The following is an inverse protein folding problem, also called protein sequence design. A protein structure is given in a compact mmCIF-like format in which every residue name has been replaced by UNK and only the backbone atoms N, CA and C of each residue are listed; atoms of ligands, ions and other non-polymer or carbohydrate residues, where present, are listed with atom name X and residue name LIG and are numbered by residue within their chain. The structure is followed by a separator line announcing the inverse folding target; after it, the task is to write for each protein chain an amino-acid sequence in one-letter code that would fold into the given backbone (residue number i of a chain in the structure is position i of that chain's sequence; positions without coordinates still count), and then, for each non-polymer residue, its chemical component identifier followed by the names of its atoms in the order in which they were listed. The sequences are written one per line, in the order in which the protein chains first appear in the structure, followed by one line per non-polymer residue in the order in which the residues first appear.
data_IF_463182435355
#
_entry.id   IF_463182435355
#
_cell.length_a   1.000
_cell.length_b   1.000
_cell.length_c   1.000
_cell.angle_alpha   90.00
_cell.angle_beta   90.00
_cell.angle_gamma   90.00
#
_symmetry.space_group_name_H-M   'P 1'
#
loop_
_entity.id
_entity.type
_entity.pdbx_description
1 polymer ?
#
# COMPACT_ATOMS: atom_id res chain seq x y z
N UNK A 1 -55.77 37.75 54.32
CA UNK A 1 -57.31 37.95 53.77
C UNK A 1 -57.62 37.07 52.75
N UNK A 2 -58.87 36.11 53.01
CA UNK A 2 -59.67 35.16 52.09
C UNK A 2 -59.30 34.79 51.27
N UNK A 3 -58.80 32.80 50.83
CA UNK A 3 -59.95 32.20 51.04
C UNK A 3 -60.85 32.71 49.60
N UNK A 4 -61.14 31.35 48.98
CA UNK A 4 -62.13 30.75 48.84
C UNK A 4 -62.23 29.68 47.81
N UNK A 5 -62.17 28.66 47.75
CA UNK A 5 -62.90 27.33 47.41
C UNK A 5 -63.28 26.64 46.24
N UNK A 6 -63.21 25.86 45.64
CA UNK A 6 -63.53 23.88 45.97
C UNK A 6 -64.74 24.47 44.13
N UNK A 7 -64.42 24.14 43.57
CA UNK A 7 -65.71 22.71 43.12
C UNK A 7 -65.18 21.54 42.09
N UNK A 8 -65.32 20.36 42.73
CA UNK A 8 -65.49 19.57 42.07
C UNK A 8 -66.55 19.20 41.16
N UNK A 9 -66.41 18.59 39.82
CA UNK A 9 -66.90 17.72 39.01
C UNK A 9 -66.54 16.53 38.43
N UNK A 10 -66.95 15.45 39.02
CA UNK A 10 -67.14 14.06 38.51
C UNK A 10 -67.43 13.92 37.54
N UNK A 11 -67.27 13.33 36.11
CA UNK A 11 -68.04 12.33 35.22
C UNK A 11 -67.06 11.31 34.48
N UNK A 12 -67.88 10.01 34.57
CA UNK A 12 -67.16 8.80 34.28
C UNK A 12 -67.37 8.81 32.49
N UNK A 13 -66.57 7.34 32.12
CA UNK A 13 -66.30 6.48 31.35
C UNK A 13 -66.47 7.07 29.86
N UNK A 14 -65.63 6.17 29.03
CA UNK A 14 -66.21 5.22 28.30
C UNK A 14 -64.46 4.57 27.27
N UNK A 15 -64.78 3.23 28.36
CA UNK A 15 -63.45 2.54 27.55
C UNK A 15 -63.67 2.20 26.18
N UNK A 16 -62.60 2.30 25.12
CA UNK A 16 -62.42 2.03 23.89
C UNK A 16 -61.25 1.63 24.06
N UNK A 17 -60.63 0.34 23.78
CA UNK A 17 -59.69 -0.28 23.43
C UNK A 17 -59.31 -0.28 22.17
N UNK A 18 -58.31 0.25 21.50
CA UNK A 18 -57.87 0.06 20.18
C UNK A 18 -56.77 -0.26 20.35
N UNK A 19 -56.33 -1.60 20.12
CA UNK A 19 -54.96 -2.02 20.21
C UNK A 19 -54.39 -2.25 18.73
N UNK A 20 -53.70 -1.24 18.40
CA UNK A 20 -52.73 -0.96 18.03
C UNK A 20 -51.20 -1.67 17.98
N UNK A 21 -51.04 -2.90 17.24
CA UNK A 21 -49.92 -3.62 17.39
C UNK A 21 -49.35 -2.50 17.12
N UNK A 22 -48.01 -2.18 17.37
CA UNK A 22 -46.72 -1.53 17.21
C UNK A 22 -45.59 -2.59 17.28
N UNK A 23 -46.02 -3.20 15.72
CA UNK A 23 -44.50 -4.08 15.58
C UNK A 23 -43.37 -3.38 16.05
N UNK A 24 -42.90 -3.46 16.32
CA UNK A 24 -41.01 -3.00 16.58
C UNK A 24 -40.55 -3.78 15.91
N UNK A 25 -40.15 -3.73 14.72
CA UNK A 25 -39.10 -4.21 14.52
C UNK A 25 -37.54 -3.97 14.61
N UNK A 26 -37.28 -4.23 15.62
CA UNK A 26 -35.68 -4.34 16.00
C UNK A 26 -35.07 -4.44 14.99
N UNK A 27 -33.81 -3.50 14.62
CA UNK A 27 -32.72 -3.55 12.91
C UNK A 27 -32.37 -4.55 13.64
N UNK A 28 -32.14 -5.49 12.71
CA UNK A 28 -31.45 -6.48 12.87
C UNK A 28 -30.50 -6.20 13.01
N UNK A 29 -29.02 -6.34 14.17
CA UNK A 29 -27.83 -6.00 14.26
C UNK A 29 -27.04 -7.13 13.51
N UNK A 30 -26.83 -6.57 12.07
CA UNK A 30 -25.94 -6.80 11.43
C UNK A 30 -24.61 -7.07 11.93
N UNK A 31 -24.47 -8.17 12.94
CA UNK A 31 -22.85 -7.80 13.71
C UNK A 31 -22.08 -8.75 12.40
N UNK A 32 -22.01 -8.35 11.10
CA UNK A 32 -20.79 -8.92 10.54
C UNK A 32 -19.54 -8.50 11.22
N UNK A 33 -19.18 -9.58 11.86
CA UNK A 33 -17.19 -9.43 11.99
C UNK A 33 -16.17 -8.94 11.16
N UNK A 34 -16.87 -8.73 9.91
CA UNK A 34 -16.07 -8.14 8.69
C UNK A 34 -15.49 -6.66 8.93
N UNK A 35 -13.95 -6.30 9.02
CA UNK A 35 -13.23 -5.11 9.12
C UNK A 35 -14.09 -4.08 8.20
N UNK A 36 -14.17 -2.91 8.49
CA UNK A 36 -14.71 -1.95 7.88
C UNK A 36 -13.51 -1.84 7.11
N UNK A 37 -13.41 -1.11 5.62
CA UNK A 37 -12.45 -0.59 5.33
C UNK A 37 -11.83 1.01 5.73
N UNK A 38 -11.19 1.29 6.09
CA UNK A 38 -10.51 2.82 6.58
C UNK A 38 -10.39 3.56 5.28
N UNK A 39 -10.86 4.72 5.67
CA UNK A 39 -10.50 6.27 4.70
C UNK A 39 -9.29 6.65 4.93
N UNK A 40 -8.36 7.00 4.12
CA UNK A 40 -6.94 7.29 4.41
C UNK A 40 -6.83 9.08 3.48
N UNK A 41 -6.65 9.87 4.22
CA UNK A 41 -6.12 11.30 3.17
C UNK A 41 -4.41 11.10 2.86
N UNK A 42 -4.74 11.56 0.91
CA UNK A 42 -3.53 12.00 0.41
C UNK A 42 -2.20 11.98 1.23
N UNK A 43 -2.32 13.13 2.22
CA UNK A 43 -1.50 13.56 3.11
C UNK A 43 -0.85 12.35 3.96
N UNK A 44 -1.57 11.36 4.84
CA UNK A 44 -1.00 10.58 5.81
C UNK A 44 -0.41 9.27 4.23
N UNK A 45 -0.19 9.06 3.70
CA UNK A 45 -0.44 8.18 2.85
C UNK A 45 1.03 8.56 2.33
N UNK A 46 1.78 9.95 1.88
CA UNK A 46 2.38 10.56 1.54
C UNK A 46 3.43 10.71 2.32
N UNK A 47 2.89 11.57 4.04
CA UNK A 47 4.20 10.72 5.68
C UNK A 47 4.13 9.34 5.53
N UNK A 48 3.68 8.32 4.90
CA UNK A 48 3.84 7.07 5.61
C UNK A 48 5.53 6.79 4.18
N UNK A 49 5.15 7.39 3.21
CA UNK A 49 5.58 6.70 2.15
C UNK A 49 7.23 7.75 2.14
N UNK A 50 7.26 8.95 3.07
CA UNK A 50 8.63 9.64 3.23
C UNK A 50 9.05 9.10 4.40
N UNK A 51 8.69 8.24 5.46
CA UNK A 51 9.67 7.91 6.66
C UNK A 51 9.74 5.93 6.40
N UNK A 52 10.87 6.43 6.15
CA UNK A 52 11.96 4.70 5.68
C UNK A 52 10.96 3.53 6.87
N UNK A 53 10.64 3.94 8.15
CA UNK A 53 10.33 3.48 9.55
C UNK A 53 9.12 3.38 9.00
N UNK A 54 7.86 3.88 8.85
CA UNK A 54 6.86 4.00 8.72
C UNK A 54 6.35 3.16 7.15
N UNK A 55 6.95 3.23 6.12
CA UNK A 55 6.88 2.29 5.15
C UNK A 55 7.17 1.09 5.20
N UNK A 56 7.96 0.31 6.46
CA UNK A 56 7.83 -0.50 6.56
C UNK A 56 7.00 -1.70 6.97
N UNK A 57 5.95 -0.97 7.54
CA UNK A 57 4.53 -0.70 8.76
C UNK A 57 3.32 -1.53 7.51
N UNK A 58 3.54 -0.99 6.49
CA UNK A 58 2.10 -0.94 5.47
C UNK A 58 3.03 -1.30 3.97
N UNK A 59 1.47 -2.42 3.61
CA UNK A 59 1.99 -2.55 2.04
C UNK A 59 1.07 -1.64 1.37
N UNK A 60 2.03 -0.56 0.78
CA UNK A 60 0.80 -0.12 -0.62
C UNK A 60 0.68 -0.76 -1.43
N UNK A 61 -0.51 -0.39 -2.07
CA UNK A 61 -0.50 -1.22 -3.68
C UNK A 61 -1.62 -0.48 -4.39
N UNK A 62 -0.71 0.33 -5.49
CA UNK A 62 -1.29 0.53 -6.39
C UNK A 62 -2.23 -0.21 -7.50
N UNK A 63 -3.71 0.17 -7.65
CA UNK A 63 -4.79 -0.69 -8.44
C UNK A 63 -4.94 -0.40 -9.76
N UNK A 64 -3.95 0.81 -10.24
CA UNK A 64 -4.21 1.24 -11.50
C UNK A 64 -3.60 0.24 -12.26
N UNK A 65 -4.02 0.39 -13.82
CA UNK A 65 -3.44 -0.58 -14.94
C UNK A 65 -1.66 -0.29 -14.69
N UNK A 66 -0.94 -0.76 -15.49
CA UNK A 66 0.92 -1.03 -15.20
C UNK A 66 1.15 -0.23 -16.53
N UNK A 67 0.49 0.84 -16.87
CA UNK A 67 0.71 1.22 -17.91
C UNK A 67 0.81 2.95 -17.02
N UNK A 68 -0.47 3.02 -16.30
CA UNK A 68 -0.25 3.92 -15.95
C UNK A 68 0.45 4.33 -14.58
N UNK A 69 0.69 3.37 -13.70
CA UNK A 69 1.63 2.95 -12.93
C UNK A 69 3.12 3.34 -13.17
N UNK A 70 3.59 2.71 -14.56
CA UNK A 70 5.16 3.07 -14.87
C UNK A 70 5.21 4.66 -15.40
N UNK A 71 3.88 5.24 -15.90
CA UNK A 71 3.85 6.74 -16.21
C UNK A 71 4.44 7.71 -14.48
N UNK A 72 4.12 6.81 -13.31
CA UNK A 72 4.40 7.74 -12.36
C UNK A 72 3.82 6.87 -10.86
N UNK A 73 3.90 6.55 -9.80
CA UNK A 73 3.15 6.15 -8.66
C UNK A 73 3.97 6.51 -7.37
N UNK A 74 2.80 6.39 -6.26
CA UNK A 74 3.60 7.07 -4.61
C UNK A 74 4.65 6.04 -4.55
N UNK A 75 5.75 5.94 -4.33
CA UNK A 75 7.11 5.65 -3.74
C UNK A 75 6.63 4.47 -2.80
N UNK A 76 7.43 3.14 -3.39
CA UNK A 76 7.18 2.39 -2.61
C UNK A 76 6.04 1.18 -3.11
N UNK A 77 5.34 1.77 -3.09
CA UNK A 77 3.42 1.30 -3.91
C UNK A 77 4.07 0.24 -4.87
N UNK A 78 3.50 -1.27 -4.39
CA UNK A 78 3.63 -2.17 -5.38
C UNK A 78 2.50 -2.18 -6.59
N UNK A 79 2.38 -2.72 -7.80
CA UNK A 79 1.66 -2.76 -8.78
C UNK A 79 0.75 -4.09 -8.92
N UNK A 80 -0.83 -4.04 -8.24
CA UNK A 80 -1.91 -4.90 -8.41
C UNK A 80 -2.85 -4.69 -9.06
N UNK A 81 -2.80 -4.30 -10.36
CA UNK A 81 -4.56 -3.87 -11.00
C UNK A 81 -5.65 -4.54 -10.42
N UNK A 82 -6.70 -3.89 -10.55
CA UNK A 82 -7.82 -4.06 -9.77
C UNK A 82 -8.00 -5.66 -10.22
N UNK A 83 -8.27 -5.92 -11.95
CA UNK A 83 -8.81 -6.92 -12.29
C UNK A 83 -7.92 -8.20 -11.60
N UNK A 84 -6.24 -8.19 -11.30
CA UNK A 84 -5.50 -9.15 -10.84
C UNK A 84 -5.80 -9.30 -9.19
N UNK A 85 -6.14 -8.66 -8.57
CA UNK A 85 -6.04 -8.58 -7.20
C UNK A 85 -6.79 -10.20 -6.69
N UNK A 86 -7.53 -10.04 -6.90
CA UNK A 86 -7.99 -11.92 -6.55
C UNK A 86 -6.83 -13.02 -6.59
N UNK A 87 -6.19 -12.61 -7.49
CA UNK A 87 -5.01 -13.59 -8.24
C UNK A 87 -3.83 -13.53 -7.24
N UNK A 88 -3.72 -12.68 -6.99
CA UNK A 88 -2.41 -11.99 -6.02
C UNK A 88 -2.77 -12.21 -4.53
N UNK A 89 -4.11 -12.52 -4.06
CA UNK A 89 -4.26 -13.01 -2.84
C UNK A 89 -3.52 -13.37 -1.69
N UNK A 90 -2.87 -14.73 -2.53
CA UNK A 90 -2.06 -15.68 -2.07
C UNK A 90 -0.20 -14.83 -2.06
N UNK A 91 -0.05 -14.36 -2.83
CA UNK A 91 1.46 -13.39 -3.01
C UNK A 91 1.67 -12.66 -1.76
N UNK A 92 0.16 -12.25 -1.26
CA UNK A 92 0.44 -10.80 -0.43
C UNK A 92 -0.46 -11.39 1.30
N UNK A 93 -0.30 -12.67 1.40
CA UNK A 93 -0.91 -13.15 2.52
C UNK A 93 -0.41 -13.20 3.62
N UNK A 94 1.24 -12.74 3.58
CA UNK A 94 1.50 -12.70 4.86
C UNK A 94 1.03 -11.29 5.51
N UNK A 95 0.35 -10.37 4.86
CA UNK A 95 -0.05 -8.78 4.50
C UNK A 95 -1.47 -8.94 5.23
N UNK A 96 -2.19 -10.60 5.63
CA UNK A 96 -3.70 -10.69 6.11
C UNK A 96 -3.74 -9.82 7.24
N UNK A 97 -2.67 -10.03 8.16
CA UNK A 97 -2.67 -9.20 10.21
C UNK A 97 -2.18 -7.93 10.05
N UNK A 98 -1.59 -7.38 8.54
CA UNK A 98 -0.75 -6.12 9.00
C UNK A 98 -1.90 -5.20 8.01
N UNK A 99 -1.18 -4.08 7.91
CA UNK A 99 -1.81 -3.03 7.12
C UNK A 99 -1.46 -3.01 5.85
N UNK A 100 -2.71 -2.96 5.15
CA UNK A 100 -2.73 -2.97 4.15
C UNK A 100 -3.16 -1.43 2.90
N UNK A 101 -3.01 -0.73 2.29
CA UNK A 101 -3.13 0.63 1.94
C UNK A 101 -3.00 0.89 0.32
N UNK A 102 -4.18 0.70 -0.16
CA UNK A 102 -4.50 0.61 -1.58
C UNK A 102 -4.88 2.08 -2.22
N UNK A 103 -4.57 2.69 -3.80
CA UNK A 103 -5.18 3.72 -3.72
C UNK A 103 -5.17 3.27 -5.30
N UNK A 104 -5.77 4.54 -6.15
CA UNK A 104 -5.98 4.63 -7.79
C UNK A 104 -6.01 6.02 -8.31
N UNK A 105 -6.46 6.52 -8.88
CA UNK A 105 -6.50 8.01 -9.68
C UNK A 105 -7.45 8.49 -8.75
N UNK A 106 -9.16 8.38 -8.58
CA UNK A 106 -9.62 8.62 -8.02
C UNK A 106 -10.96 7.91 -7.17
N UNK A 107 -10.88 7.07 -6.43
CA UNK A 107 -10.86 6.31 -5.01
C UNK A 107 -11.90 5.50 -5.74
N UNK A 108 -12.29 5.37 -6.77
CA UNK A 108 -13.10 4.36 -7.42
C UNK A 108 -13.07 2.98 -7.65
N UNK A 109 -11.76 2.67 -8.25
CA UNK A 109 -11.20 1.34 -8.20
C UNK A 109 -10.49 0.44 -6.66
N UNK A 110 -9.99 1.49 -5.97
CA UNK A 110 -9.04 1.63 -4.80
C UNK A 110 -10.44 0.96 -4.01
N UNK A 111 -11.12 1.40 -3.93
CA UNK A 111 -12.45 1.26 -3.08
C UNK A 111 -12.84 -0.08 -3.15
N UNK A 112 -13.16 -0.60 -4.64
CA UNK A 112 -13.53 -1.70 -4.51
C UNK A 112 -12.42 -2.99 -4.41
N UNK A 113 -11.61 -2.68 -4.92
CA UNK A 113 -10.36 -3.68 -4.15
C UNK A 113 -10.02 -3.44 -2.94
N UNK A 114 -10.21 -2.34 -2.20
CA UNK A 114 -10.60 -2.71 -0.66
C UNK A 114 -11.28 -3.60 -0.07
N UNK A 115 -12.69 -3.74 -0.99
CA UNK A 115 -13.31 -4.64 -0.04
C UNK A 115 -13.42 -6.04 -0.67
N UNK A 116 -12.48 -6.40 -2.03
CA UNK A 116 -12.11 -7.58 -1.98
C UNK A 116 -11.20 -8.03 -1.04
N UNK A 117 -10.06 -7.09 -0.90
CA UNK A 117 -9.04 -7.66 -0.02
C UNK A 117 -9.57 -7.96 1.54
N UNK A 118 -10.36 -7.23 2.39
CA UNK A 118 -11.44 -7.49 3.40
C UNK A 118 -12.47 -8.86 3.51
N UNK A 119 -12.86 -8.91 2.24
CA UNK A 119 -13.17 -10.42 1.63
C UNK A 119 -12.64 -11.16 1.77
N UNK A 120 -11.27 -11.49 1.46
CA UNK A 120 -10.41 -12.32 1.18
C UNK A 120 -9.37 -12.37 2.64
N UNK A 121 -9.74 -11.87 3.87
CA UNK A 121 -9.38 -11.81 5.23
C UNK A 121 -8.49 -10.94 5.82
N UNK A 122 -7.76 -9.87 5.03
CA UNK A 122 -7.07 -8.91 5.44
C UNK A 122 -8.01 -8.26 6.77
N UNK A 123 -7.08 -7.62 7.90
CA UNK A 123 -7.98 -7.30 8.71
C UNK A 123 -7.98 -5.59 9.20
N UNK A 124 -6.90 -5.13 8.37
CA UNK A 124 -6.46 -3.75 8.41
C UNK A 124 -6.18 -2.97 6.83
N UNK A 125 -7.03 -2.73 5.91
CA UNK A 125 -7.36 -2.29 4.87
C UNK A 125 -7.56 -0.65 4.79
N UNK A 126 -6.46 -0.02 3.91
CA UNK A 126 -7.20 1.78 4.05
C UNK A 126 -7.30 1.92 2.69
N UNK A 127 -8.25 2.67 2.29
CA UNK A 127 -8.45 3.30 0.55
C UNK A 127 -8.11 4.70 0.92
N UNK A 128 -6.87 5.14 -0.10
CA UNK A 128 -6.45 6.14 0.10
C UNK A 128 -6.43 7.37 -0.99
N UNK A 129 -6.37 8.47 -0.77
CA UNK A 129 -6.75 9.50 -1.88
C UNK A 129 -5.90 9.12 -2.95
N UNK A 130 -6.98 9.21 -4.43
CA UNK A 130 -5.68 8.95 -5.25
C UNK A 130 -5.07 9.86 -5.96
N UNK A 131 -4.15 10.24 -7.06
CA UNK A 131 -3.23 10.27 -7.69
C UNK A 131 -4.02 11.58 -8.41
N UNK A 132 -5.21 11.22 -8.64
CA UNK A 132 -5.90 13.15 -9.34
C UNK A 132 -6.47 13.61 -8.52
N UNK A 133 -6.55 12.90 -7.23
CA UNK A 133 -7.44 13.81 -6.13
C UNK A 133 -6.25 14.66 -4.95
N UNK A 134 -5.01 14.11 -4.81
CA UNK A 134 -4.12 14.59 -4.12
C UNK A 134 -2.86 14.42 -5.12
N UNK A 135 -2.31 16.16 -4.91
CA UNK A 135 -1.29 15.96 -5.97
C UNK A 135 0.02 16.79 -5.40
N UNK A 136 0.57 16.23 -4.59
CA UNK A 136 1.18 16.29 -3.01
C UNK A 136 2.63 14.97 -3.28
N UNK A 137 1.89 14.09 -3.78
CA UNK A 137 2.57 12.77 -3.79
C UNK A 137 4.06 12.74 -4.32
N UNK A 138 4.98 12.49 -3.47
CA UNK A 138 6.43 12.38 -4.57
C UNK A 138 5.97 11.32 -5.43
N UNK A 139 5.60 11.24 -6.87
CA UNK A 139 5.68 9.97 -7.71
C UNK A 139 7.09 9.31 -7.98
N UNK A 140 6.98 8.35 -8.44
CA UNK A 140 8.44 7.43 -9.05
C UNK A 140 8.49 6.74 -9.99
N UNK A 141 9.14 6.28 -11.25
CA UNK A 141 8.83 5.66 -12.11
C UNK A 141 9.13 3.83 -12.29
N UNK A 142 10.37 3.41 -11.51
CA UNK A 142 10.85 2.95 -11.23
C UNK A 142 10.02 1.43 -10.31
N UNK A 143 10.06 0.28 -10.83
CA UNK A 143 9.36 -0.88 -9.98
C UNK A 143 9.47 -1.21 -9.14
N UNK A 144 8.73 -1.24 -8.33
CA UNK A 144 8.93 -2.15 -6.55
C UNK A 144 8.12 -3.33 -6.86
N UNK A 145 9.46 -4.31 -6.72
CA UNK A 145 8.76 -6.13 -6.41
C UNK A 145 8.95 -6.33 -5.26
N UNK A 146 7.99 -7.43 -4.99
CA UNK A 146 7.72 -8.16 -3.53
C UNK A 146 9.20 -8.85 -4.10
N UNK A 147 9.47 -9.80 -2.62
CA UNK A 147 10.58 -10.61 -2.35
C UNK A 147 10.86 -12.16 -3.75
N UNK A 148 9.32 -12.15 -3.64
CA UNK A 148 9.29 -13.41 -4.56
C UNK A 148 9.72 -13.03 -6.52
N UNK A 149 9.04 -11.93 -6.74
CA UNK A 149 9.35 -11.27 -7.92
C UNK A 149 11.08 -10.62 -8.06
N UNK A 150 11.91 -10.72 -6.61
CA UNK A 150 12.50 -10.24 -7.16
C UNK A 150 14.12 -11.33 -7.47
N UNK A 151 13.53 -12.67 -6.51
CA UNK A 151 14.50 -13.73 -6.20
C UNK A 151 14.07 -13.92 -7.62
N UNK A 152 12.85 -14.33 -8.39
CA UNK A 152 13.18 -15.00 -10.15
C UNK A 152 13.77 -13.74 -10.78
N UNK A 153 14.10 -12.97 -10.41
CA UNK A 153 14.84 -11.91 -11.10
C UNK A 153 16.78 -12.53 -11.09
N UNK A 154 16.81 -12.76 -9.81
CA UNK A 154 18.45 -13.54 -9.28
C UNK A 154 18.77 -14.49 -10.21
N UNK A 155 17.01 -15.11 -9.82
CA UNK A 155 17.32 -16.65 -10.97
C UNK A 155 17.92 -16.94 -11.76
N UNK A 156 17.18 -15.95 -12.75
CA UNK A 156 17.16 -15.74 -14.27
C UNK A 156 18.44 -15.32 -14.83
N UNK A 157 19.41 -14.57 -13.82
CA UNK A 157 20.42 -13.94 -13.72
C UNK A 157 20.72 -12.67 -14.43
N UNK A 158 19.71 -12.25 -15.10
CA UNK A 158 19.84 -11.33 -16.32
C UNK A 158 19.38 -10.01 -15.70
N UNK A 159 20.00 -8.90 -16.93
CA UNK A 159 20.21 -7.91 -16.14
C UNK A 159 21.31 -7.31 -15.22
N UNK A 160 21.42 -6.35 -14.51
CA UNK A 160 22.28 -5.44 -13.75
C UNK A 160 21.74 -5.19 -12.56
N UNK A 161 22.83 -5.84 -11.68
CA UNK A 161 22.14 -5.89 -9.51
C UNK A 161 22.86 -4.62 -9.56
N UNK A 162 22.49 -3.91 -8.61
CA UNK A 162 23.30 -3.01 -7.73
C UNK A 162 22.93 -3.08 -6.45
N UNK A 163 23.88 -3.46 -5.49
CA UNK A 163 23.81 -3.63 -4.35
C UNK A 163 23.96 -2.11 -3.64
N UNK A 164 22.95 -1.52 -2.64
CA UNK A 164 23.26 0.00 -1.90
C UNK A 164 23.49 -0.34 -0.45
N UNK A 165 24.04 -1.49 -0.45
CA UNK A 165 24.20 -2.01 1.28
C UNK A 165 26.04 -1.26 1.09
N UNK A 166 26.37 -1.11 2.85
CA UNK A 166 27.80 -1.37 3.13
C UNK A 166 28.63 -2.40 2.12
N UNK A 167 30.25 -1.74 1.97
CA UNK A 167 31.12 -2.95 1.31
C UNK A 167 31.29 -4.07 2.13
N UNK A 168 31.34 -4.19 3.59
CA UNK A 168 31.53 -5.07 4.60
C UNK A 168 30.59 -5.86 4.49
N UNK A 169 28.88 -5.65 4.04
CA UNK A 169 27.68 -7.08 4.11
C UNK A 169 28.19 -6.98 2.62
N UNK A 170 28.06 -6.65 1.59
CA UNK A 170 28.40 -6.77 0.26
C UNK A 170 29.46 -7.96 0.12
N UNK A 171 30.44 -7.74 0.53
CA UNK A 171 31.60 -8.89 1.07
C UNK A 171 30.84 -10.10 1.65
N UNK A 172 30.09 -10.16 2.35
CA UNK A 172 29.40 -11.62 3.09
C UNK A 172 28.77 -12.09 2.51
N UNK A 173 28.06 -11.76 1.39
CA UNK A 173 27.31 -12.27 0.33
C UNK A 173 26.54 -11.61 -0.54
N UNK A 174 26.37 -11.23 -1.71
CA UNK A 174 25.67 -10.57 -2.65
C UNK A 174 25.07 -11.42 -4.10
N UNK A 175 24.39 -10.60 -4.28
CA UNK A 175 24.11 -11.04 -5.47
C UNK A 175 24.84 -11.71 -6.87
N UNK A 176 24.76 -12.71 -7.13
CA UNK A 176 26.34 -13.08 -7.93
C UNK A 176 26.09 -11.90 -9.64
N UNK A 177 27.71 -11.11 -9.68
CA UNK A 177 27.28 -10.71 -10.87
C UNK A 177 27.40 -9.04 -10.13
N UNK A 178 26.76 -8.75 -9.23
CA UNK A 178 26.24 -7.82 -8.82
C UNK A 178 27.27 -6.40 -8.34
N UNK A 179 26.97 -5.56 -8.80
CA UNK A 179 28.06 -3.95 -8.44
C UNK A 179 27.68 -3.30 -7.03
N UNK A 180 28.40 -2.98 -5.85
CA UNK A 180 28.11 -2.48 -4.93
C UNK A 180 28.63 -0.94 -4.84
N UNK A 181 27.38 -0.13 -4.51
CA UNK A 181 27.52 1.54 -4.64
C UNK A 181 27.02 2.00 -3.02
N UNK A 182 28.17 2.22 -2.36
CA UNK A 182 27.51 3.46 -0.81
C UNK A 182 26.73 4.29 -1.66
N UNK A 183 25.15 4.57 -1.18
CA UNK A 183 24.37 5.79 -1.20
C UNK A 183 24.97 7.03 -1.46
N UNK A 184 26.03 7.68 -0.45
CA UNK A 184 26.11 8.61 -0.74
C UNK A 184 26.95 9.04 -2.12
N UNK A 185 27.43 7.74 -2.43
CA UNK A 185 28.20 8.22 -3.81
C UNK A 185 27.22 8.01 -5.18
N UNK A 186 26.05 7.69 -5.01
CA UNK A 186 25.22 7.76 -6.07
C UNK A 186 25.46 8.87 -7.37
N UNK A 187 25.29 9.87 -7.26
CA UNK A 187 25.68 11.12 -8.07
C UNK A 187 27.00 10.87 -8.71
N UNK A 188 28.15 10.54 -8.00
CA UNK A 188 29.30 10.41 -8.94
C UNK A 188 29.54 9.25 -9.54
N UNK A 189 29.24 8.18 -9.13
CA UNK A 189 29.73 6.97 -9.30
C UNK A 189 28.68 5.84 -10.18
N UNK A 190 27.23 5.98 -9.57
CA UNK A 190 26.38 5.12 -10.32
C UNK A 190 26.22 4.72 -11.40
N UNK A 191 26.59 5.92 -12.22
CA UNK A 191 26.25 6.01 -13.97
C UNK A 191 27.71 4.99 -14.79
N UNK A 192 28.85 4.83 -13.75
CA UNK A 192 29.67 3.90 -14.60
C UNK A 192 29.42 2.54 -14.16
N UNK A 193 28.39 2.03 -13.71
CA UNK A 193 28.00 0.84 -12.51
C UNK A 193 26.66 0.37 -13.77
N UNK A 194 26.13 1.38 -14.38
CA UNK A 194 24.99 0.89 -15.15
C UNK A 194 25.54 0.25 -16.30
N UNK A 195 24.25 -0.34 -17.28
CA UNK A 195 24.97 -0.84 -18.37
C UNK A 195 24.83 0.28 -19.51
N UNK A 196 25.19 -0.18 -20.49
CA UNK A 196 25.72 0.99 -21.62
C UNK A 196 23.74 1.35 -22.31
N UNK A 197 23.34 -0.44 -22.32
CA UNK A 197 22.21 0.01 -23.43
C UNK A 197 21.11 0.88 -21.83
N UNK A 198 19.70 1.65 -21.99
CA UNK A 198 19.27 2.48 -21.39
C UNK A 198 18.12 1.48 -20.82
N UNK A 199 17.75 0.66 -22.17
CA UNK A 199 16.54 -0.37 -21.37
C UNK A 199 17.18 -1.52 -21.09
N UNK A 200 18.12 -2.15 -20.95
CA UNK A 200 18.73 -2.90 -20.15
C UNK A 200 18.19 -3.01 -18.59
N UNK A 201 17.63 -4.28 -17.89
CA UNK A 201 17.14 -4.31 -17.40
C UNK A 201 18.23 -3.94 -15.66
N UNK A 202 17.93 -2.36 -14.95
CA UNK A 202 18.70 -2.89 -13.73
C UNK A 202 17.76 -2.89 -12.46
N UNK A 203 18.45 -3.66 -11.47
CA UNK A 203 17.59 -4.02 -9.99
C UNK A 203 18.12 -3.53 -9.14
N UNK A 204 17.55 -3.04 -8.20
CA UNK A 204 18.20 -2.67 -7.11
C UNK A 204 17.91 -2.39 -5.71
N UNK A 205 18.71 -2.98 -5.02
CA UNK A 205 18.67 -3.60 -3.54
C UNK A 205 18.96 -2.84 -2.07
N UNK A 206 18.84 -2.99 -1.14
CA UNK A 206 19.61 -2.53 0.49
C UNK A 206 19.22 -3.69 1.25
N UNK A 207 19.00 -2.87 2.08
CA UNK A 207 18.32 -4.05 3.89
C UNK A 207 17.23 -3.80 3.87
N UNK A 208 16.40 -3.06 3.31
CA UNK A 208 14.99 -2.92 3.52
C UNK A 208 13.83 -1.50 2.59
N UNK A 209 14.96 -2.11 0.90
CA UNK A 209 14.05 -1.28 -0.50
C UNK A 209 14.45 0.38 0.07
N UNK A 210 15.15 0.80 0.58
CA UNK A 210 14.45 2.21 1.17
C UNK A 210 16.01 3.04 0.36
N UNK A 211 17.18 2.62 0.59
CA UNK A 211 18.48 3.37 -0.21
C UNK A 211 18.71 2.73 -1.12
N UNK A 212 18.05 1.35 -1.95
CA UNK A 212 18.01 1.31 -3.15
C UNK A 212 16.85 1.87 -3.88
N UNK A 213 15.91 2.30 -3.49
CA UNK A 213 15.17 3.40 -4.20
C UNK A 213 15.58 4.44 -4.47
N UNK A 214 16.46 4.82 -4.11
CA UNK A 214 17.52 6.26 -4.22
C UNK A 214 18.58 5.98 -5.54
N UNK A 215 18.58 4.58 -5.43
CA UNK A 215 19.89 4.25 -6.32
C UNK A 215 18.91 4.02 -7.57
N UNK A 216 17.53 3.59 -7.57
CA UNK A 216 16.55 3.18 -8.62
C UNK A 216 15.60 4.50 -8.92
N UNK A 217 15.77 5.23 -8.47
CA UNK A 217 15.55 6.70 -8.85
C UNK A 217 16.25 7.54 -9.37
N UNK A 218 17.68 7.22 -9.11
CA UNK A 218 18.98 8.10 -9.71
C UNK A 218 19.10 7.27 -11.36
N UNK A 219 18.80 6.10 -11.33
CA UNK A 219 19.17 5.21 -12.63
C UNK A 219 17.83 5.82 -13.50
N UNK A 220 16.55 6.05 -13.26
CA UNK A 220 15.61 6.74 -14.47
C UNK A 220 15.89 8.09 -14.19
N UNK A 221 16.41 9.09 -13.89
CA UNK A 221 17.26 10.13 -13.65
C UNK A 221 17.92 10.45 -15.17
N UNK A 222 18.84 9.27 -14.94
CA UNK A 222 20.36 8.71 -16.27
C UNK A 222 19.26 8.38 -17.19
N UNK A 223 18.11 8.10 -17.25
CA UNK A 223 17.47 7.68 -18.63
C UNK A 223 17.20 5.95 -18.97
N UNK A 224 17.10 5.12 -17.58
CA UNK A 224 16.93 4.35 -17.55
C UNK A 224 15.67 3.81 -17.64
N UNK A 225 14.68 2.78 -18.30
CA UNK A 225 13.35 2.28 -18.63
C UNK A 225 12.97 1.70 -18.08
N UNK A 226 13.82 0.22 -17.73
CA UNK A 226 13.72 -0.94 -17.01
C UNK A 226 14.43 -0.86 -15.69
N UNK A 227 14.23 0.39 -14.56
CA UNK A 227 14.60 0.18 -13.46
C UNK A 227 13.28 -0.85 -11.86
N UNK A 228 14.24 -1.54 -11.76
CA UNK A 228 13.48 -2.27 -10.13
C UNK A 228 14.04 -2.50 -9.28
N UNK A 229 13.66 -1.87 -8.35
CA UNK A 229 13.41 -1.86 -6.61
C UNK A 229 13.17 -2.90 -5.92
N UNK A 230 13.96 -3.79 -4.90
CA UNK A 230 13.52 -4.77 -3.98
C UNK A 230 12.80 -3.95 -3.30
N UNK A 231 10.97 -4.31 -2.84
CA UNK A 231 10.71 -3.71 -1.97
C UNK A 231 11.19 -4.33 -0.27
N UNK A 232 11.27 -5.75 -0.57
CA UNK A 232 11.66 -6.28 0.96
C UNK A 232 13.92 -6.23 0.74
N UNK A 233 14.48 -5.69 1.43
CA UNK A 233 15.58 -5.98 1.71
C UNK A 233 16.06 -7.18 2.13
N UNK A 234 17.17 -7.22 2.15
CA UNK A 234 18.35 -8.22 2.31
C UNK A 234 18.22 -8.61 3.81
N UNK A 235 17.60 -7.55 4.62
CA UNK A 235 17.75 -7.67 5.84
C UNK A 235 16.20 -8.47 6.38
N UNK A 236 15.22 -8.26 5.43
CA UNK A 236 13.72 -8.86 5.79
C UNK A 236 13.04 -9.58 5.04
N UNK A 237 14.17 -10.24 3.96
CA UNK A 237 13.95 -11.74 3.10
C UNK A 237 15.08 -11.98 3.10
N UNK A 238 15.36 -13.18 3.10
CA UNK A 238 16.39 -14.42 3.07
C UNK A 238 16.53 -14.86 1.43
N UNK A 239 17.14 -13.82 0.69
CA UNK A 239 17.52 -14.17 -0.48
C UNK A 239 18.69 -15.26 -1.59
N UNK A 240 18.05 -16.34 -1.86
CA UNK A 240 19.72 -17.30 -2.21
C UNK A 240 20.18 -16.25 -3.07
N UNK A 241 21.43 -15.95 -2.91
CA UNK A 241 22.12 -14.94 -3.63
C UNK A 241 23.45 -16.19 -4.24
#
# INVERSE_FOLDING_TARGET
MKQSKLLAVTMAAVLSLTLVGCSSSKPAENNSNTPAVKAMSGEDLNKIEKDDKEKEKHLVIDVRAENEYKEGHVKHAINIPLADIEKNIDRISAWKEKSVIVYCNTGKKSKEAAEKLVKAGFKDVSDAKGVKEYKDYELVKFTTLLADQFQAAIDKKEGTFIDVREAKDFEKGHVAGAKNIDVKNLDKDLAALLPADKNAPVYTYCYSGNRSAKAAQKAVELGYTNVYNAWDGAKEHEYKF
#
